data_IF_104738106968
#
_entry.id   IF_104738106968
#
_cell.length_a   1.000
_cell.length_b   1.000
_cell.length_c   1.000
_cell.angle_alpha   90.00
_cell.angle_beta   90.00
_cell.angle_gamma   90.00
#
_symmetry.space_group_name_H-M   'P 1'
#
loop_
_entity.id
_entity.type
_entity.pdbx_description
1 polymer ?
#
# COMPACT_ATOMS: atom_id res chain seq x y z
N UNK A 1 -3.60 -13.38 -25.45
CA UNK A 1 -3.11 -12.77 -25.39
C UNK A 1 -2.07 -13.37 -24.04
N UNK A 2 -0.94 -13.60 -24.40
CA UNK A 2 0.24 -13.57 -22.99
C UNK A 2 0.12 -12.76 -22.41
N UNK A 3 -0.10 -12.32 -20.57
CA UNK A 3 0.14 -11.33 -20.13
C UNK A 3 1.49 -11.83 -19.79
N UNK A 4 2.05 -10.51 -20.38
CA UNK A 4 3.60 -10.68 -19.78
C UNK A 4 3.88 -10.25 -18.26
N UNK A 5 4.24 -11.56 -17.69
CA UNK A 5 4.50 -11.61 -16.11
C UNK A 5 6.22 -10.37 -16.20
N UNK A 6 5.80 -9.35 -15.50
CA UNK A 6 6.74 -8.39 -15.11
C UNK A 6 7.36 -8.87 -14.30
N UNK A 7 8.71 -9.13 -14.44
CA UNK A 7 10.14 -9.62 -13.63
C UNK A 7 10.18 -8.66 -12.48
N UNK A 8 10.01 -8.97 -11.86
CA UNK A 8 10.16 -8.21 -10.14
C UNK A 8 11.27 -7.47 -9.78
N UNK A 9 12.46 -8.29 -10.50
CA UNK A 9 13.99 -7.99 -10.72
C UNK A 9 14.09 -6.50 -11.33
N UNK A 10 13.07 -5.99 -12.08
CA UNK A 10 13.08 -4.56 -12.58
C UNK A 10 13.22 -3.55 -11.68
N UNK A 11 12.68 -3.91 -10.40
CA UNK A 11 11.96 -3.21 -9.37
C UNK A 11 12.44 -2.89 -8.24
N UNK A 12 12.96 -1.54 -7.98
CA UNK A 12 13.69 -1.25 -6.82
C UNK A 12 13.11 -1.76 -4.86
N UNK A 13 14.13 -2.43 -4.59
CA UNK A 13 13.66 -3.81 -3.35
C UNK A 13 14.89 -3.29 -2.33
N UNK A 14 14.27 -3.09 -1.24
CA UNK A 14 15.55 -3.39 -0.36
C UNK A 14 14.66 -3.95 0.94
N UNK A 15 14.70 -5.10 1.59
CA UNK A 15 13.92 -5.68 2.17
C UNK A 15 13.95 -5.07 3.82
N UNK A 16 12.70 -5.31 4.30
CA UNK A 16 12.49 -4.33 5.71
C UNK A 16 11.74 -2.99 5.66
N UNK A 17 12.24 -2.47 4.17
CA UNK A 17 11.65 -1.07 3.84
C UNK A 17 10.51 -1.15 3.11
N UNK A 18 10.14 -2.10 3.27
CA UNK A 18 8.26 -2.08 2.27
C UNK A 18 8.00 -0.69 1.90
N UNK A 19 7.60 0.29 2.91
CA UNK A 19 6.99 1.38 2.56
C UNK A 19 7.91 2.29 1.46
N UNK A 20 9.38 2.20 1.43
CA UNK A 20 9.71 2.65 0.88
C UNK A 20 10.00 2.34 -0.87
N UNK A 21 10.05 0.96 -0.38
CA UNK A 21 9.86 -0.10 -1.79
C UNK A 21 8.92 0.27 -2.59
N UNK A 22 7.36 0.41 -1.59
CA UNK A 22 5.73 0.49 -2.34
C UNK A 22 6.28 2.52 -2.95
N UNK A 23 6.64 3.31 -2.01
CA UNK A 23 6.70 4.66 -2.73
C UNK A 23 7.79 4.11 -4.14
N UNK A 24 8.94 3.75 -4.27
CA UNK A 24 9.91 3.73 -5.57
C UNK A 24 9.12 3.18 -6.82
N UNK A 25 7.95 1.91 -6.47
CA UNK A 25 7.35 0.83 -7.11
C UNK A 25 6.13 1.74 -7.92
N UNK A 26 5.87 2.95 -7.14
CA UNK A 26 4.65 4.06 -7.60
C UNK A 26 5.21 5.09 -8.90
N UNK A 27 6.33 5.34 -8.09
CA UNK A 27 7.31 6.03 -8.87
C UNK A 27 7.36 5.57 -10.33
N UNK A 28 8.03 4.53 -10.39
CA UNK A 28 8.55 3.66 -11.42
C UNK A 28 7.07 2.96 -12.53
N UNK A 29 6.20 3.24 -11.74
CA UNK A 29 4.90 2.30 -12.77
C UNK A 29 4.40 3.74 -13.40
N UNK A 30 4.51 5.06 -12.43
CA UNK A 30 4.27 5.88 -13.09
C UNK A 30 4.90 6.54 -14.60
N UNK A 31 6.39 6.19 -14.60
CA UNK A 31 7.36 6.73 -14.97
C UNK A 31 6.98 5.70 -16.46
N UNK A 32 6.92 4.75 -16.11
CA UNK A 32 6.89 3.45 -17.09
C UNK A 32 5.55 3.49 -18.01
N UNK A 33 4.81 4.11 -18.08
CA UNK A 33 3.42 4.40 -18.26
C UNK A 33 2.53 3.18 -17.95
N UNK A 34 2.78 2.76 -16.75
CA UNK A 34 1.50 1.69 -16.95
C UNK A 34 0.89 2.21 -15.67
N UNK A 35 0.76 2.98 -15.30
CA UNK A 35 -0.20 4.14 -14.21
C UNK A 35 -0.07 5.18 -14.75
N UNK A 36 -1.11 5.91 -14.65
CA UNK A 36 -1.51 7.42 -15.12
C UNK A 36 0.08 8.01 -14.45
N UNK A 37 0.17 9.26 -15.03
CA UNK A 37 1.56 10.16 -14.51
C UNK A 37 1.52 10.62 -13.23
N UNK A 38 0.00 10.86 -12.89
CA UNK A 38 0.05 11.53 -11.51
C UNK A 38 -0.08 10.41 -10.65
N UNK A 39 -0.20 9.12 -10.61
CA UNK A 39 -0.55 7.99 -10.14
C UNK A 39 -1.86 8.17 -9.82
N UNK A 40 -2.93 8.59 -10.12
CA UNK A 40 -4.75 8.30 -9.98
C UNK A 40 -4.98 7.22 -9.86
N UNK A 41 -4.92 6.33 -10.61
CA UNK A 41 -5.47 5.24 -10.47
C UNK A 41 -4.45 3.80 -9.73
N UNK A 42 -3.95 5.00 -8.56
CA UNK A 42 -2.81 3.75 -7.91
C UNK A 42 -3.25 4.44 -6.13
N UNK A 43 -2.98 2.95 -5.64
CA UNK A 43 -3.67 3.00 -4.29
C UNK A 43 -3.00 2.21 -3.42
N UNK A 44 -1.80 2.87 -2.58
CA UNK A 44 -1.27 1.85 -1.55
C UNK A 44 -1.88 1.55 -0.17
N UNK A 45 -1.74 0.36 0.04
CA UNK A 45 -2.30 -0.65 1.31
C UNK A 45 -1.27 -0.68 2.56
N UNK A 46 -1.49 0.06 3.77
CA UNK A 46 -0.87 -0.39 4.68
C UNK A 46 -2.01 -1.40 5.71
N UNK A 47 -0.80 -2.63 5.73
CA UNK A 47 -1.80 -3.87 6.53
C UNK A 47 -1.67 -3.58 8.16
N UNK A 48 -2.38 -3.41 8.83
CA UNK A 48 -1.94 -3.22 10.63
C UNK A 48 -1.38 -5.05 10.99
N UNK A 49 -0.95 -5.65 10.19
CA UNK A 49 -0.23 -6.46 10.91
C UNK A 49 1.17 -6.51 10.81
N UNK A 50 2.65 -7.20 11.28
CA UNK A 50 3.38 -6.93 11.42
C UNK A 50 4.67 -6.82 10.60
N UNK A 51 4.18 -7.46 9.31
CA UNK A 51 5.25 -8.07 8.16
C UNK A 51 4.38 -7.62 6.61
N UNK A 52 3.01 -7.32 6.16
CA UNK A 52 2.64 -7.07 5.11
C UNK A 52 2.24 -5.53 4.58
N UNK A 53 2.75 -5.12 3.58
CA UNK A 53 2.40 -3.87 2.80
C UNK A 53 1.70 -4.33 1.36
N UNK A 54 0.73 -3.94 0.60
CA UNK A 54 0.05 -4.51 -0.30
C UNK A 54 -0.37 -3.51 -1.05
N UNK A 55 -0.03 -3.03 -2.43
CA UNK A 55 -0.24 -2.06 -3.31
C UNK A 55 -1.23 -2.76 -4.25
N UNK A 56 -2.69 -1.81 -4.74
CA UNK A 56 -3.64 -2.51 -5.51
C UNK A 56 -3.48 -0.98 -6.95
N UNK A 57 -3.68 -2.08 -8.31
CA UNK A 57 -4.28 -0.66 -9.29
C UNK A 57 -5.36 -0.73 -9.79
N UNK A 58 -6.00 -0.31 -10.12
CA UNK A 58 -6.99 -0.59 -11.38
C UNK A 58 -6.80 -1.07 -12.72
N UNK A 59 -7.91 -1.74 -13.53
CA UNK A 59 -7.60 -2.49 -14.37
C UNK A 59 -8.86 -3.21 -14.83
N UNK A 60 -8.96 -3.01 -16.33
CA UNK A 60 -10.24 -3.42 -17.05
C UNK A 60 -10.70 -4.59 -16.18
N UNK A 61 -10.24 -6.18 -15.72
CA UNK A 61 -10.69 -7.23 -14.89
C UNK A 61 -9.85 -7.65 -14.22
N UNK A 62 -9.52 -7.86 -13.23
CA UNK A 62 -9.83 -7.59 -12.05
C UNK A 62 -9.08 -6.87 -11.29
N UNK A 63 -9.29 -5.79 -10.45
CA UNK A 63 -7.58 -5.20 -9.67
C UNK A 63 -6.46 -5.89 -9.33
N UNK A 64 -5.02 -4.96 -9.69
CA UNK A 64 -4.11 -5.78 -9.77
C UNK A 64 -3.32 -5.29 -8.38
N UNK A 65 -3.32 -6.24 -7.70
CA UNK A 65 -2.02 -6.42 -6.58
C UNK A 65 -0.67 -6.59 -6.67
N UNK A 66 0.61 -5.57 -6.37
CA UNK A 66 1.97 -5.61 -6.53
C UNK A 66 2.22 -5.64 -5.31
N UNK A 67 2.65 -6.80 -4.79
CA UNK A 67 3.91 -6.95 -3.62
C UNK A 67 4.69 -7.76 -4.29
N UNK A 68 6.00 -6.62 -3.81
CA UNK A 68 7.21 -6.93 -3.97
C UNK A 68 7.74 -8.55 -3.03
N UNK A 69 7.39 -8.27 -1.78
CA UNK A 69 7.60 -9.50 -0.92
C UNK A 69 6.47 -10.53 -0.84
N UNK A 70 5.78 -10.63 -2.00
CA UNK A 70 4.90 -12.26 -2.32
C UNK A 70 5.24 -13.03 -3.03
N UNK A 71 5.41 -14.31 -2.86
CA UNK A 71 5.54 -15.24 -3.81
C UNK A 71 4.69 -15.61 -4.80
N UNK A 72 3.70 -15.18 -4.97
CA UNK A 72 2.34 -15.03 -6.17
C UNK A 72 2.82 -14.16 -7.33
N UNK A 73 1.67 -14.42 -8.32
CA UNK A 73 2.44 -13.84 -9.59
C UNK A 73 2.59 -12.18 -9.56
N UNK A 74 3.53 -11.78 -10.06
CA UNK A 74 3.64 -9.93 -10.15
C UNK A 74 3.63 -9.28 -11.50
N UNK A 75 2.35 -8.60 -11.56
CA UNK A 75 1.35 -8.27 -10.54
C UNK A 75 0.22 -9.64 -9.92
N UNK A 76 -0.31 -9.87 -8.99
CA UNK A 76 -1.38 -10.67 -8.56
C UNK A 76 -2.87 -10.11 -8.96
N UNK A 77 -3.71 -10.80 -9.71
CA UNK A 77 -5.17 -10.33 -9.69
C UNK A 77 -5.08 -10.53 -8.11
N UNK A 78 -6.65 -9.14 -7.50
CA UNK A 78 -6.95 -9.13 -6.07
C UNK A 78 -7.47 -10.70 -5.70
N UNK A 79 -8.38 -11.07 -6.40
CA UNK A 79 -9.20 -12.29 -5.57
C UNK A 79 -8.43 -13.65 -5.26
N UNK A 80 -7.38 -14.12 -6.17
CA UNK A 80 -6.43 -14.43 -6.09
C UNK A 80 -5.24 -14.09 -4.53
N UNK A 81 -4.98 -13.22 -4.48
CA UNK A 81 -4.11 -12.21 -3.24
C UNK A 81 -4.94 -12.19 -2.40
N UNK A 82 -6.25 -12.20 -2.35
CA UNK A 82 -6.67 -11.93 -0.59
C UNK A 82 -6.75 -13.11 -0.58
N UNK A 83 -7.25 -14.33 -0.97
CA UNK A 83 -7.42 -15.50 -1.22
C UNK A 83 -6.67 -16.35 -0.25
N UNK A 84 -5.08 -16.21 -0.75
CA UNK A 84 -4.11 -17.16 -0.61
C UNK A 84 -3.11 -16.50 0.78
N UNK A 85 -3.29 -14.82 0.69
CA UNK A 85 -2.34 -14.05 1.72
C UNK A 85 -3.33 -13.34 2.53
N UNK A 86 -4.25 -13.12 2.50
CA UNK A 86 -5.23 -12.14 3.73
C UNK A 86 -6.43 -13.00 4.40
N UNK A 87 -7.32 -13.99 4.08
CA UNK A 87 -8.17 -14.82 3.85
C UNK A 87 -7.71 -16.31 4.04
N UNK A 88 -6.78 -16.89 5.14
CA UNK A 88 -6.17 -18.40 5.14
C UNK A 88 -7.50 -19.01 5.63
N UNK A 89 -7.72 -20.30 5.23
CA UNK A 89 -8.65 -21.25 5.29
C UNK A 89 -9.10 -21.22 6.56
N UNK A 90 -8.58 -20.45 7.94
CA UNK A 90 -8.97 -21.06 9.18
C UNK A 90 -9.82 -19.65 9.86
N UNK A 91 -10.39 -20.56 10.66
CA UNK A 91 -10.96 -18.88 11.19
C UNK A 91 -10.32 -18.19 12.10
N UNK A 92 -9.74 -17.36 11.79
CA UNK A 92 -9.11 -16.41 12.79
C UNK A 92 -9.88 -15.48 14.07
N UNK A 93 -8.88 -15.41 15.30
CA UNK A 93 -9.80 -15.09 16.33
C UNK A 93 -10.26 -13.48 16.09
N UNK A 94 -11.06 -13.04 16.79
CA UNK A 94 -11.58 -11.47 16.08
C UNK A 94 -10.48 -10.53 16.44
N UNK A 95 -9.62 -10.77 17.48
CA UNK A 95 -8.07 -10.15 17.54
C UNK A 95 -7.47 -10.10 16.85
N UNK A 96 -7.51 -11.29 15.16
CA UNK A 96 -6.38 -10.69 14.37
C UNK A 96 -6.91 -10.43 12.89
N UNK A 97 -8.67 -9.67 12.96
CA UNK A 97 -9.06 -9.47 11.88
C UNK A 97 -7.59 -8.12 11.68
N UNK A 98 -7.54 -7.89 10.25
CA UNK A 98 -6.79 -6.85 9.70
C UNK A 98 -7.14 -6.19 9.44
N UNK A 99 -6.83 -4.86 9.56
CA UNK A 99 -7.01 -3.50 8.80
C UNK A 99 -5.93 -2.79 7.96
N UNK A 100 -6.68 -2.43 7.35
CA UNK A 100 -6.01 -1.73 5.87
C UNK A 100 -6.21 -0.33 5.95
N UNK A 101 -4.91 -0.10 6.06
CA UNK A 101 -5.16 1.95 6.05
C UNK A 101 -4.52 1.78 4.06
N UNK A 102 -5.53 2.85 3.26
CA UNK A 102 -6.03 3.12 2.05
C UNK A 102 -5.52 4.12 1.88
N UNK A 103 -4.42 4.01 0.87
CA UNK A 103 -4.05 5.78 0.47
C UNK A 103 -3.92 5.92 -1.42
N UNK A 104 -4.89 7.37 -1.26
CA UNK A 104 -4.53 7.62 -2.24
C UNK A 104 -2.84 7.93 -3.13
N UNK A 105 -2.27 7.54 -3.98
CA UNK A 105 -1.19 7.36 -4.19
C UNK A 105 -0.47 8.59 -4.44
N UNK A 106 -1.36 9.81 -5.12
CA UNK A 106 -0.84 11.18 -5.26
C UNK A 106 -0.43 11.69 -4.24
N UNK A 107 -1.56 11.45 -2.94
CA UNK A 107 -1.31 11.71 -1.76
C UNK A 107 -0.13 11.42 -1.00
N UNK A 108 0.40 10.08 -0.93
CA UNK A 108 0.84 9.28 -0.87
C UNK A 108 2.52 9.59 -0.94
N UNK A 109 2.79 9.89 -2.58
CA UNK A 109 3.83 10.60 -3.27
C UNK A 109 4.24 11.88 -2.39
N UNK A 110 3.33 12.54 -2.88
CA UNK A 110 3.17 13.93 -1.75
C UNK A 110 3.93 14.19 -0.27
N UNK A 111 3.12 13.02 0.78
CA UNK A 111 2.82 13.57 1.71
C UNK A 111 3.76 12.54 2.86
N UNK A 112 4.07 11.13 2.28
CA UNK A 112 5.05 10.50 3.13
C UNK A 112 6.19 11.08 3.36
N UNK A 113 6.76 10.69 4.21
CA UNK A 113 8.17 10.85 4.25
C UNK A 113 8.91 9.99 6.00
N UNK A 114 9.97 9.17 5.39
CA UNK A 114 10.67 8.22 6.28
C UNK A 114 11.95 8.69 6.57
N UNK A 115 12.44 8.80 7.45
CA UNK A 115 14.05 9.11 7.79
C UNK A 115 14.81 8.35 8.47
N UNK A 116 13.92 6.77 8.08
CA UNK A 116 15.05 5.59 8.58
C UNK A 116 14.63 5.31 10.05
N UNK A 117 14.39 5.96 10.64
CA UNK A 117 14.82 6.29 12.38
C UNK A 117 14.27 4.75 13.32
N UNK A 118 13.10 4.45 12.99
CA UNK A 118 12.45 3.16 13.05
C UNK A 118 13.63 1.84 12.92
N UNK A 119 14.45 1.70 11.53
CA UNK A 119 15.28 0.95 11.58
C UNK A 119 16.13 0.99 12.14
N UNK A 120 17.01 1.85 12.96
CA UNK A 120 18.11 1.83 13.98
C UNK A 120 17.77 1.37 15.44
N UNK A 121 18.76 0.27 15.46
CA UNK A 121 18.32 -0.28 17.42
C UNK A 121 18.59 0.88 18.23
N UNK A 122 18.73 1.18 19.64
CA UNK A 122 19.09 1.91 20.56
C UNK A 122 20.38 2.55 21.02
N UNK A 123 21.38 1.99 19.99
CA UNK A 123 22.81 2.60 20.24
C UNK A 123 22.81 3.52 18.77
N UNK A 124 22.10 3.04 17.61
CA UNK A 124 21.90 4.06 16.69
C UNK A 124 22.52 3.22 15.24
N UNK A 125 22.80 1.90 15.41
CA UNK A 125 23.39 1.17 14.62
C UNK A 125 21.66 0.47 13.43
N UNK A 126 22.25 0.24 12.40
CA UNK A 126 21.29 -0.42 11.79
C UNK A 126 20.98 -1.46 12.37
N UNK A 127 19.58 -1.68 12.41
CA UNK A 127 18.83 -3.25 12.46
C UNK A 127 18.81 -4.01 11.06
N UNK A 128 19.03 -3.38 10.00
CA UNK A 128 18.83 -3.86 8.75
C UNK A 128 19.55 -2.61 7.55
N UNK A 129 20.22 -3.25 6.90
CA UNK A 129 21.04 -2.12 5.96
C UNK A 129 20.21 -1.21 5.27
N UNK A 130 19.93 0.09 5.28
CA UNK A 130 19.27 0.99 4.24
C UNK A 130 19.23 1.06 2.89
N UNK A 131 18.30 1.42 2.27
CA UNK A 131 18.07 1.68 0.86
C UNK A 131 19.28 2.97 0.61
N UNK A 132 20.03 2.64 -1.07
CA UNK A 132 21.32 3.26 -1.02
C UNK A 132 20.80 4.61 -1.50
N UNK A 133 19.31 4.85 -1.95
CA UNK A 133 19.31 6.11 -2.58
C UNK A 133 19.03 7.50 -0.92
N UNK A 134 19.01 8.78 -1.07
CA UNK A 134 18.33 9.20 0.42
C UNK A 134 17.09 9.43 1.32
N UNK A 135 16.93 9.57 2.19
CA UNK A 135 15.59 9.41 2.59
C UNK A 135 14.42 10.60 2.16
N UNK A 136 13.26 9.83 2.54
CA UNK A 136 11.87 10.20 1.52
C UNK A 136 11.79 11.37 2.30
N UNK A 137 11.39 12.66 1.64
CA UNK A 137 11.21 13.66 2.25
C UNK A 137 9.74 14.47 1.75
N UNK A 138 8.66 14.61 2.09
CA UNK A 138 7.89 15.04 2.05
C UNK A 138 7.95 16.32 1.03
N UNK A 139 6.97 16.79 0.30
CA UNK A 139 6.52 18.06 0.21
C UNK A 139 7.02 19.33 0.76
N UNK A 140 6.00 18.90 2.31
CA UNK A 140 6.45 20.13 3.24
C UNK A 140 7.44 20.50 3.95
N UNK A 141 8.18 19.04 3.29
CA UNK A 141 9.42 19.04 4.23
C UNK A 141 9.54 18.01 5.50
N UNK A 142 8.61 17.62 5.58
CA UNK A 142 8.07 16.77 6.81
C UNK A 142 9.31 15.35 6.41
N UNK A 143 10.30 15.41 7.64
CA UNK A 143 11.19 14.15 7.36
C UNK A 143 10.49 13.21 7.73
N UNK A 144 9.27 13.11 8.54
CA UNK A 144 9.18 11.43 9.24
C UNK A 144 7.76 11.72 9.81
N UNK A 145 6.84 10.48 9.09
CA UNK A 145 5.41 10.53 9.23
C UNK A 145 5.03 8.85 9.55
N UNK A 146 6.16 7.92 9.11
CA UNK A 146 5.78 6.70 9.04
C UNK A 146 4.36 6.15 9.95
N UNK A 147 4.56 6.48 10.93
CA UNK A 147 3.82 6.33 12.04
C UNK A 147 2.08 6.52 12.06
N UNK A 148 1.80 7.65 11.03
CA UNK A 148 0.87 7.89 10.81
C UNK A 148 0.15 6.65 10.08
N UNK A 149 0.60 6.18 8.88
CA UNK A 149 0.31 5.32 8.22
C UNK A 149 0.44 3.82 8.85
N UNK A 150 1.49 3.09 9.83
CA UNK A 150 2.00 1.85 10.27
C UNK A 150 0.84 1.52 11.46
N UNK A 151 0.83 2.63 12.19
CA UNK A 151 -0.35 2.50 13.40
C UNK A 151 -1.39 2.82 13.39
N UNK A 152 -2.33 1.43 13.11
CA UNK A 152 -3.75 1.48 12.40
C UNK A 152 -4.81 1.08 13.86
N UNK A 153 -6.06 1.26 14.11
CA UNK A 153 -6.82 1.13 15.13
C UNK A 153 -8.27 0.75 14.03
N UNK A 154 -8.28 0.16 14.84
CA UNK A 154 -10.16 -0.48 14.77
C UNK A 154 -11.06 0.80 14.90
N UNK A 155 -10.78 1.59 15.95
CA UNK A 155 -11.31 2.73 16.01
C UNK A 155 -11.30 4.09 14.94
N UNK A 156 -10.13 3.61 14.11
CA UNK A 156 -10.43 4.61 12.63
C UNK A 156 -10.75 3.91 11.66
N UNK A 157 -11.26 3.02 11.53
CA UNK A 157 -12.00 2.15 10.90
C UNK A 157 -13.52 2.29 10.11
N UNK A 158 -13.64 3.50 8.94
CA UNK A 158 -14.69 3.85 8.67
C UNK A 158 -15.89 2.86 8.64
N UNK A 159 -16.66 2.92 8.66
CA UNK A 159 -18.23 2.35 9.18
C UNK A 159 -19.09 1.72 7.96
N UNK A 160 -18.91 3.05 7.09
CA UNK A 160 -19.64 3.51 6.01
C UNK A 160 -18.98 2.98 4.59
N UNK A 161 -19.08 2.39 3.81
CA UNK A 161 -18.65 2.22 2.51
C UNK A 161 -19.11 2.72 1.26
N UNK A 162 -20.22 3.56 1.44
CA UNK A 162 -20.82 4.19 0.14
C UNK A 162 -19.58 5.07 -0.41
N UNK A 163 -20.32 5.32 -2.19
CA UNK A 163 -19.50 5.25 -3.01
C UNK A 163 -18.84 6.71 -2.71
N UNK A 164 -19.99 7.63 -2.39
CA UNK A 164 -19.13 9.52 -2.02
C UNK A 164 -18.68 9.57 -0.84
N UNK A 165 -18.69 8.54 0.24
CA UNK A 165 -18.10 8.37 1.76
C UNK A 165 -16.57 8.16 1.42
N UNK A 166 -16.11 7.44 0.36
CA UNK A 166 -14.95 6.47 -0.05
C UNK A 166 -14.52 7.80 -0.87
N UNK A 167 -15.15 8.16 -1.59
CA UNK A 167 -14.37 9.40 -2.78
C UNK A 167 -14.04 10.58 -1.95
N UNK A 168 -14.79 11.31 -1.20
CA UNK A 168 -14.19 12.09 -0.19
C UNK A 168 -12.89 12.15 0.57
N UNK A 169 -13.31 10.97 1.52
CA UNK A 169 -12.46 10.52 2.07
C UNK A 169 -11.41 10.11 2.27
N UNK A 170 -10.89 9.59 0.64
CA UNK A 170 -10.05 9.15 -0.15
C UNK A 170 -8.82 10.39 -0.83
N UNK A 171 -9.60 11.40 -0.67
CA UNK A 171 -9.23 12.48 -1.95
C UNK A 171 -8.89 13.70 -0.53
N UNK A 172 -9.67 14.01 0.46
CA UNK A 172 -9.33 14.75 1.58
C UNK A 172 -8.58 14.51 2.66
N UNK A 173 -8.37 12.93 3.13
CA UNK A 173 -7.57 12.45 4.12
C UNK A 173 -6.00 11.86 4.13
N UNK A 174 -5.28 12.78 4.10
CA UNK A 174 -3.77 12.66 3.76
C UNK A 174 -2.97 11.40 3.82
N UNK A 175 -3.40 10.98 4.94
CA UNK A 175 -3.30 9.38 5.39
C UNK A 175 -4.30 8.41 5.10
N UNK A 176 -5.10 8.53 4.17
CA UNK A 176 -6.03 8.04 3.60
C UNK A 176 -7.01 7.16 4.44
N UNK A 177 -7.46 6.41 4.20
CA UNK A 177 -8.74 6.05 5.24
C UNK A 177 -8.62 4.23 5.60
N UNK A 178 -8.81 4.05 6.93
CA UNK A 178 -9.19 2.65 7.47
C UNK A 178 -10.15 1.77 7.29
N UNK A 179 -9.67 0.73 6.66
CA UNK A 179 -10.72 -0.34 6.54
C UNK A 179 -10.52 -1.60 7.14
N UNK A 180 -11.67 -2.06 7.56
CA UNK A 180 -11.68 -3.57 7.97
C UNK A 180 -11.32 -4.73 6.40
N UNK A 181 -11.06 -6.09 6.65
CA UNK A 181 -10.62 -7.26 6.27
C UNK A 181 -11.77 -7.64 5.15
N UNK A 182 -12.97 -7.53 6.10
CA UNK A 182 -14.13 -7.84 5.33
C UNK A 182 -14.79 -6.38 4.23
N UNK A 183 -14.33 -5.68 4.13
CA UNK A 183 -14.82 -4.15 3.53
C UNK A 183 -13.96 -4.66 2.11
N UNK A 184 -12.73 -5.30 2.30
CA UNK A 184 -11.10 -4.35 1.42
C UNK A 184 -11.93 -4.64 0.01
N UNK A 185 -12.43 -5.68 -0.49
CA UNK A 185 -12.96 -6.21 -1.89
C UNK A 185 -13.59 -5.40 -2.03
N UNK A 186 -14.74 -5.03 -1.64
CA UNK A 186 -16.06 -4.09 -1.93
C UNK A 186 -15.72 -2.35 -2.22
N UNK A 187 -14.37 -2.48 -0.87
CA UNK A 187 -14.02 -1.11 -1.17
C UNK A 187 -13.12 -0.75 -2.52
N UNK A 188 -11.66 -1.83 -3.01
CA UNK A 188 -11.65 -2.05 -4.19
C UNK A 188 -12.34 -1.48 -5.60
N UNK A 189 -13.23 -2.20 -4.98
CA UNK A 189 -14.07 -2.53 -6.46
C UNK A 189 -14.83 -1.17 -6.69
N UNK A 190 -15.06 -0.20 -5.29
CA UNK A 190 -15.95 1.09 -5.68
C UNK A 190 -14.86 2.18 -6.11
N UNK A 191 -13.49 2.10 -5.71
CA UNK A 191 -12.43 2.75 -5.96
C UNK A 191 -12.04 2.66 -7.30
N UNK A 192 -12.73 1.35 -8.37
CA UNK A 192 -12.52 0.89 -9.61
C UNK A 192 -13.77 2.21 -10.38
N UNK A 193 -14.96 2.21 -9.61
CA UNK A 193 -15.90 3.10 -10.14
C UNK A 193 -15.62 4.69 -9.64
N UNK A 194 -14.95 5.20 -9.20
CA UNK A 194 -14.92 6.57 -9.50
C UNK A 194 -14.12 7.38 -10.24
N UNK A 195 -14.06 6.67 -11.44
CA UNK A 195 -13.60 7.73 -12.68
C UNK A 195 -14.67 8.37 -13.16
#
# INVERSE_FOLDING_TARGET
MATSTMDILHFHHTPFYCEENVYLLCKKLCNDGIANADGSDLFVAFISNEKKQAYIKQGAVPPLVWDLDSTLPFPSPLPSYVSETIRPSFQLFSDYNRLFRVVHAPLFLRCFASDRRHMKDSGGNWIEEPPQHEPIVAEDRTVHNLNEYINISAADAITDVTISSVKDAISTQTHGVVIKENQLEEFICQLSSLQ
#
